data_IF_034882475675
#
_entry.id   IF_034882475675
#
_cell.length_a   1.000
_cell.length_b   1.000
_cell.length_c   1.000
_cell.angle_alpha   90.00
_cell.angle_beta   90.00
_cell.angle_gamma   90.00
#
_symmetry.space_group_name_H-M   'P 1'
#
loop_
_entity.id
_entity.type
_entity.pdbx_description
1 polymer ?
#
# COMPACT_ATOMS: atom_id res chain seq x y z
N UNK A 1 -19.01 3.31 43.98
CA UNK A 1 -18.79 2.69 42.15
C UNK A 1 -19.75 3.15 41.70
N UNK A 2 -19.65 3.90 40.27
CA UNK A 2 -20.64 4.36 39.60
C UNK A 2 -20.34 3.67 38.77
N UNK A 3 -21.59 2.53 38.06
CA UNK A 3 -21.34 1.22 37.37
C UNK A 3 -20.97 1.77 36.18
N UNK A 4 -20.63 1.16 35.35
CA UNK A 4 -19.09 2.04 34.18
C UNK A 4 -20.81 2.18 33.12
N UNK A 5 -21.78 1.63 33.37
CA UNK A 5 -23.05 1.90 32.56
C UNK A 5 -23.93 3.08 32.80
N UNK A 6 -23.27 3.88 33.98
CA UNK A 6 -23.97 5.08 34.46
C UNK A 6 -23.25 5.86 34.40
N UNK A 7 -21.78 5.74 34.24
CA UNK A 7 -20.97 6.71 33.66
C UNK A 7 -21.55 7.46 32.09
N UNK A 8 -21.57 5.96 31.19
CA UNK A 8 -21.71 5.40 29.72
C UNK A 8 -23.04 6.60 29.93
N UNK A 9 -24.36 6.42 30.42
CA UNK A 9 -25.34 6.62 30.53
C UNK A 9 -25.29 9.02 30.79
N UNK A 10 -24.34 8.81 31.51
CA UNK A 10 -24.18 10.70 31.67
C UNK A 10 -23.67 11.30 30.74
N UNK A 11 -22.77 10.72 29.46
CA UNK A 11 -21.96 11.05 28.08
C UNK A 11 -23.02 11.42 27.56
N UNK A 12 -22.80 12.91 26.76
CA UNK A 12 -23.45 13.61 25.59
C UNK A 12 -23.63 12.02 24.56
N UNK A 13 -24.49 12.56 23.51
CA UNK A 13 -24.63 11.09 22.76
C UNK A 13 -23.40 10.95 21.45
N UNK A 14 -22.45 11.83 21.54
CA UNK A 14 -21.41 12.38 20.25
C UNK A 14 -20.24 11.13 21.52
N UNK A 15 -19.99 11.33 22.80
CA UNK A 15 -18.98 10.84 23.60
C UNK A 15 -19.79 9.35 23.60
N UNK A 16 -20.62 8.78 23.40
CA UNK A 16 -21.43 7.73 24.05
C UNK A 16 -20.41 6.74 22.97
N UNK A 17 -20.55 7.39 21.73
CA UNK A 17 -20.06 6.55 20.37
C UNK A 17 -18.49 6.34 20.95
N UNK A 18 -17.73 7.76 20.86
CA UNK A 18 -16.44 7.27 21.63
C UNK A 18 -16.18 6.76 22.55
N UNK A 19 -17.04 6.33 23.50
CA UNK A 19 -16.61 5.42 24.79
C UNK A 19 -16.74 4.05 24.32
N UNK A 20 -18.42 3.83 23.24
CA UNK A 20 -17.73 2.46 22.86
C UNK A 20 -16.79 1.94 21.87
N UNK A 21 -16.53 2.84 20.98
CA UNK A 21 -15.36 2.74 20.19
C UNK A 21 -14.09 2.15 21.70
N UNK A 22 -13.61 3.20 22.30
CA UNK A 22 -12.91 2.77 23.23
C UNK A 22 -12.76 1.54 23.81
N UNK A 23 -14.10 0.84 24.48
CA UNK A 23 -14.31 0.32 25.20
C UNK A 23 -14.00 -0.82 24.11
N UNK A 24 -14.15 -1.15 22.89
CA UNK A 24 -14.24 -1.97 21.88
C UNK A 24 -12.57 -2.37 21.37
N UNK A 25 -11.54 -1.12 21.46
CA UNK A 25 -10.35 -1.21 21.26
C UNK A 25 -9.59 -2.17 22.89
N UNK A 26 -10.02 -1.76 23.48
CA UNK A 26 -9.35 -1.95 24.77
C UNK A 26 -9.92 -3.45 24.67
N UNK A 27 -11.33 -3.55 24.67
CA UNK A 27 -11.60 -5.70 24.07
C UNK A 27 -11.16 -6.57 23.37
N UNK A 28 -10.71 -5.60 21.85
CA UNK A 28 -9.57 -6.02 20.90
C UNK A 28 -8.30 -6.30 21.58
N UNK A 29 -7.96 -5.76 22.05
CA UNK A 29 -6.20 -6.00 22.59
C UNK A 29 -5.97 -6.61 23.86
N UNK A 30 -7.22 -6.33 24.43
CA UNK A 30 -7.16 -8.00 25.64
C UNK A 30 -7.26 -9.34 24.79
N UNK A 31 -7.84 -9.17 23.76
CA UNK A 31 -8.16 -10.40 23.81
C UNK A 31 -7.49 -10.79 22.46
N UNK A 32 -6.49 -10.11 21.65
CA UNK A 32 -5.46 -10.69 20.73
C UNK A 32 -4.30 -10.79 21.62
N UNK A 33 -3.86 -10.35 22.98
CA UNK A 33 -2.98 -10.20 23.71
C UNK A 33 -3.52 -11.46 25.25
N UNK A 34 -4.78 -12.14 24.94
CA UNK A 34 -4.74 -13.28 25.59
C UNK A 34 -5.44 -12.75 27.60
N UNK A 35 -5.58 -11.52 27.54
CA UNK A 35 -5.29 -10.72 28.74
C UNK A 35 -7.18 -11.00 29.21
N UNK A 36 -7.09 -11.21 30.26
CA UNK A 36 -8.69 -12.00 30.92
C UNK A 36 -9.09 -10.33 31.38
N UNK A 37 -10.65 -10.01 30.43
CA UNK A 37 -11.01 -9.49 30.99
C UNK A 37 -11.03 -8.47 32.51
N UNK A 38 -11.13 -9.81 33.22
CA UNK A 38 -11.41 -9.47 34.84
C UNK A 38 -10.31 -9.14 35.33
N UNK A 39 -9.42 -8.88 34.61
CA UNK A 39 -7.62 -8.66 34.89
C UNK A 39 -7.90 -6.89 34.89
N UNK A 40 -8.36 -6.16 33.94
CA UNK A 40 -8.13 -4.66 33.93
C UNK A 40 -9.06 -3.75 35.53
N UNK A 41 -9.78 -4.54 35.54
CA UNK A 41 -10.12 -3.81 37.06
C UNK A 41 -9.59 -4.36 38.39
N UNK A 42 -8.32 -5.02 38.04
CA UNK A 42 -7.68 -5.24 39.14
C UNK A 42 -6.06 -5.15 38.83
N UNK A 43 -5.43 -3.74 39.84
CA UNK A 43 -4.24 -3.46 39.47
C UNK A 43 -2.91 -4.58 39.52
N UNK A 44 -3.32 -5.83 40.59
CA UNK A 44 -1.85 -6.88 40.48
C UNK A 44 -2.19 -7.71 39.22
N UNK A 45 -3.76 -8.22 39.73
CA UNK A 45 -3.80 -9.23 37.78
C UNK A 45 -3.25 -8.60 36.29
N UNK A 46 -3.49 -7.39 36.42
CA UNK A 46 -3.11 -6.19 35.57
C UNK A 46 -1.87 -6.69 34.86
N UNK A 47 -1.19 -6.51 36.19
CA UNK A 47 0.36 -6.60 36.11
C UNK A 47 1.24 -7.53 35.76
N UNK A 48 0.45 -9.05 36.30
CA UNK A 48 0.65 -9.90 35.97
C UNK A 48 0.42 -10.58 34.42
N UNK A 49 -0.95 -10.18 34.00
CA UNK A 49 -1.39 -10.82 32.83
C UNK A 49 -0.49 -9.63 31.67
N UNK A 50 0.19 -8.51 32.00
CA UNK A 50 0.81 -7.47 30.75
C UNK A 50 2.42 -8.08 30.95
N UNK A 51 2.90 -8.57 32.34
CA UNK A 51 4.09 -8.95 32.42
C UNK A 51 4.77 -9.89 31.27
N UNK A 52 3.98 -10.32 30.00
CA UNK A 52 4.54 -11.05 28.81
C UNK A 52 4.15 -10.26 27.30
N UNK A 53 4.03 -8.97 27.91
CA UNK A 53 4.02 -7.76 26.65
C UNK A 53 5.30 -7.47 26.42
N UNK A 54 5.18 -6.58 25.33
CA UNK A 54 6.42 -5.60 24.41
C UNK A 54 6.25 -4.69 24.96
N UNK A 55 7.77 -4.20 24.71
CA UNK A 55 7.49 -2.42 25.46
C UNK A 55 6.14 -1.95 24.86
N UNK A 56 6.58 -1.69 22.99
CA UNK A 56 5.30 -1.29 22.36
C UNK A 56 3.53 -1.80 22.85
N UNK A 57 3.61 -2.76 22.78
CA UNK A 57 2.64 -3.17 23.44
C UNK A 57 1.87 -2.82 25.00
N UNK A 58 2.72 -2.81 25.52
CA UNK A 58 2.77 -1.82 27.15
C UNK A 58 2.46 -0.31 27.05
N UNK A 59 3.16 -0.02 25.76
CA UNK A 59 2.45 1.86 26.05
C UNK A 59 1.47 2.03 25.22
N UNK A 60 0.82 0.98 24.33
CA UNK A 60 -0.46 1.12 23.37
C UNK A 60 -1.30 0.66 24.57
N UNK A 61 -1.17 -0.40 24.96
CA UNK A 61 -2.18 -0.35 26.44
C UNK A 61 -2.41 0.94 27.71
N UNK A 62 -1.23 0.93 28.20
CA UNK A 62 -1.46 2.34 28.84
C UNK A 62 -1.92 3.55 28.00
N UNK A 63 -1.70 3.39 26.97
CA UNK A 63 -2.73 4.98 26.28
C UNK A 63 -4.29 4.41 26.38
N UNK A 64 -4.41 3.27 25.79
CA UNK A 64 -5.99 3.27 25.96
C UNK A 64 -6.70 3.29 26.95
N UNK A 65 -6.05 2.78 28.02
CA UNK A 65 -6.56 2.82 29.13
C UNK A 65 -6.80 4.38 30.22
N UNK A 66 -5.31 5.08 29.50
CA UNK A 66 -5.74 6.28 30.07
C UNK A 66 -6.38 6.94 29.59
N UNK A 67 -6.51 7.11 28.72
CA UNK A 67 -7.87 7.32 27.35
C UNK A 67 -9.12 7.22 28.07
N UNK A 68 -9.12 6.16 28.67
CA UNK A 68 -10.97 5.61 29.45
C UNK A 68 -10.73 5.88 30.15
N UNK A 69 -9.61 6.30 31.10
CA UNK A 69 -9.98 6.85 32.42
C UNK A 69 -10.20 8.18 32.19
N UNK A 70 -9.57 9.26 31.49
CA UNK A 70 -10.03 10.06 31.06
C UNK A 70 -11.14 10.52 30.86
N UNK A 71 -11.72 9.50 29.82
CA UNK A 71 -13.49 9.79 29.40
C UNK A 71 -14.35 9.29 30.52
N UNK A 72 -14.24 8.70 31.33
CA UNK A 72 -14.89 9.00 32.72
C UNK A 72 -14.89 9.47 33.89
N UNK A 73 -13.94 10.36 33.84
CA UNK A 73 -13.72 11.43 34.70
C UNK A 73 -13.94 12.75 34.04
N UNK A 74 -13.89 13.14 33.17
CA UNK A 74 -14.07 14.47 32.45
C UNK A 74 -15.28 14.50 31.66
N UNK A 75 -15.80 13.41 31.38
CA UNK A 75 -17.31 13.49 30.82
C UNK A 75 -16.88 14.35 28.95
N UNK A 76 -15.99 14.28 28.81
CA UNK A 76 -15.45 14.39 27.28
C UNK A 76 -14.38 13.86 27.12
N UNK A 77 -13.35 13.43 25.67
CA UNK A 77 -12.60 12.56 25.61
C UNK A 77 -11.90 13.91 25.57
N UNK A 78 -10.47 13.01 26.24
CA UNK A 78 -8.59 13.78 25.93
C UNK A 78 -8.99 14.97 24.55
N UNK A 79 -8.23 15.86 25.00
CA UNK A 79 -8.05 16.29 23.95
C UNK A 79 -7.38 16.25 23.11
N UNK A 80 -6.76 15.04 22.32
CA UNK A 80 -6.24 14.26 21.90
C UNK A 80 -4.92 15.03 21.06
N UNK A 81 -3.96 15.26 21.80
CA UNK A 81 -2.19 15.38 21.42
C UNK A 81 -2.04 13.91 20.79
N UNK A 82 -2.14 13.75 19.62
CA UNK A 82 -2.25 12.02 19.46
C UNK A 82 -1.01 11.30 20.09
N UNK A 83 -1.04 10.28 19.96
CA UNK A 83 -0.05 9.93 20.18
C UNK A 83 1.51 10.41 19.68
N UNK A 84 2.58 10.27 20.20
CA UNK A 84 4.33 10.59 20.27
C UNK A 84 4.67 10.01 18.50
N UNK A 85 4.22 9.01 18.36
CA UNK A 85 4.45 7.90 17.21
C UNK A 85 3.66 8.37 15.98
N UNK A 86 2.04 8.68 16.10
CA UNK A 86 1.89 8.79 15.33
C UNK A 86 1.77 10.75 14.96
N UNK A 87 1.41 11.39 15.61
CA UNK A 87 2.25 12.82 15.63
C UNK A 87 3.89 12.83 14.97
N UNK A 88 4.70 12.27 15.21
CA UNK A 88 5.80 11.93 14.28
C UNK A 88 5.60 11.45 12.82
N UNK A 89 4.54 10.36 12.56
CA UNK A 89 4.39 9.92 11.67
C UNK A 89 3.31 10.75 10.64
N UNK A 90 2.64 11.58 11.00
CA UNK A 90 2.27 12.36 10.20
C UNK A 90 2.73 13.80 10.21
N UNK A 91 3.91 14.20 10.43
CA UNK A 91 4.58 14.97 10.31
C UNK A 91 5.51 14.62 9.45
N UNK A 92 6.03 13.36 9.11
CA UNK A 92 6.82 13.04 8.03
C UNK A 92 6.56 12.11 6.54
N UNK A 93 4.75 11.97 6.91
CA UNK A 93 4.62 11.09 5.85
C UNK A 93 3.40 11.82 5.42
N UNK A 94 2.29 12.70 6.44
CA UNK A 94 1.02 13.11 6.02
C UNK A 94 0.03 12.05 6.02
N UNK A 95 -0.23 11.52 6.39
CA UNK A 95 -0.56 9.62 6.37
C UNK A 95 -2.15 10.16 6.32
N UNK A 96 -2.73 10.71 7.45
CA UNK A 96 -4.10 10.54 7.78
C UNK A 96 -4.71 11.07 6.08
N UNK A 97 -4.39 12.37 5.47
CA UNK A 97 -5.22 12.46 4.21
C UNK A 97 -4.78 11.66 3.21
N UNK A 98 -4.08 11.37 3.06
CA UNK A 98 -3.52 9.59 1.90
C UNK A 98 -4.57 8.72 2.13
N UNK A 99 -4.74 8.25 3.63
CA UNK A 99 -4.86 7.12 4.32
C UNK A 99 -6.77 7.39 3.74
N UNK A 100 -7.15 8.60 4.07
CA UNK A 100 -8.40 8.90 4.31
C UNK A 100 -9.05 8.82 2.60
N UNK A 101 -8.08 9.73 1.77
CA UNK A 101 -8.41 9.79 0.26
C UNK A 101 -8.61 8.46 -0.35
N UNK A 102 -7.42 7.08 -0.08
CA UNK A 102 -7.35 6.22 -0.38
C UNK A 102 -9.06 5.32 -0.19
N UNK A 103 -9.17 4.86 1.31
CA UNK A 103 -9.87 4.50 1.74
C UNK A 103 -11.77 4.42 1.20
N UNK A 104 -11.77 6.18 0.93
CA UNK A 104 -12.81 6.26 0.59
C UNK A 104 -12.86 6.15 -1.59
N UNK A 105 -12.05 6.46 -1.82
CA UNK A 105 -11.47 5.86 -3.26
C UNK A 105 -12.14 4.51 -3.65
N UNK A 106 -11.31 3.58 -2.69
CA UNK A 106 -11.45 2.32 -3.13
C UNK A 106 -12.73 1.70 -2.37
N UNK A 107 -13.42 2.31 -1.38
CA UNK A 107 -14.89 1.94 -1.14
C UNK A 107 -15.88 2.49 -1.91
N UNK A 108 -15.81 3.76 -3.17
CA UNK A 108 -16.35 4.02 -4.09
C UNK A 108 -16.10 2.79 -5.68
N UNK A 109 -15.20 2.78 -5.51
CA UNK A 109 -14.62 1.57 -6.41
C UNK A 109 -15.02 0.59 -6.40
N UNK A 110 -16.04 0.07 -5.50
CA UNK A 110 -16.60 -1.34 -4.48
C UNK A 110 -15.12 -2.26 -4.11
N UNK A 111 -14.09 -2.07 -4.43
CA UNK A 111 -12.78 -2.77 -3.71
C UNK A 111 -12.98 -3.00 -2.26
N UNK A 112 -13.20 -1.82 -2.16
CA UNK A 112 -13.78 -1.99 -0.06
C UNK A 112 -15.32 -2.22 -0.29
N UNK A 113 -15.58 -4.04 0.40
CA UNK A 113 -17.27 -4.00 0.45
C UNK A 113 -16.75 -4.32 1.87
N UNK A 114 -18.13 -3.44 3.02
CA UNK A 114 -17.96 -3.55 4.11
C UNK A 114 -16.95 -3.59 5.42
N UNK A 115 -15.83 -2.58 4.60
CA UNK A 115 -14.44 -2.64 5.28
C UNK A 115 -13.40 -3.59 4.53
N UNK A 116 -13.43 -4.64 3.94
CA UNK A 116 -12.97 -5.54 3.81
C UNK A 116 -12.47 -5.79 2.01
N UNK A 117 -11.69 -6.61 1.95
CA UNK A 117 -11.70 -7.20 0.64
C UNK A 117 -12.00 -8.49 0.66
N UNK A 118 -12.22 -9.23 -1.18
CA UNK A 118 -12.29 -11.16 -0.87
C UNK A 118 -10.80 -11.09 -1.75
N UNK A 119 -10.76 -12.10 -0.97
CA UNK A 119 -8.86 -12.87 -1.47
C UNK A 119 -9.45 -13.84 -2.44
N UNK A 120 -8.50 -14.14 -3.37
CA UNK A 120 -8.71 -15.17 -4.30
C UNK A 120 -8.65 -16.73 -3.38
N UNK A 121 -7.99 -16.78 -2.43
CA UNK A 121 -8.34 -18.06 -1.23
C UNK A 121 -10.27 -18.20 -0.50
N UNK A 122 -10.78 -17.20 -1.06
CA UNK A 122 -12.05 -16.76 -0.16
C UNK A 122 -12.35 -16.52 0.72
N UNK A 123 -10.84 -15.64 1.68
CA UNK A 123 -10.90 -15.32 2.77
C UNK A 123 -11.46 -13.48 2.44
N UNK A 124 -11.96 -13.09 3.70
CA UNK A 124 -11.97 -11.80 3.57
C UNK A 124 -10.96 -11.03 4.64
N UNK A 125 -10.43 -9.94 3.90
CA UNK A 125 -9.20 -9.37 4.85
C UNK A 125 -9.62 -8.24 4.93
N UNK A 126 -10.09 -7.78 6.12
CA UNK A 126 -10.25 -6.37 6.73
C UNK A 126 -9.06 -5.57 6.16
N UNK A 127 -9.15 -4.31 5.76
CA UNK A 127 -8.48 -2.83 5.64
C UNK A 127 -7.31 -2.73 6.07
N UNK A 128 -5.57 -2.46 6.41
CA UNK A 128 -5.09 -2.27 7.55
C UNK A 128 -5.72 -0.67 7.90
N UNK A 129 -5.31 -0.72 9.38
CA UNK A 129 -6.18 0.99 9.88
C UNK A 129 -5.26 1.90 9.97
N UNK A 130 -5.09 3.11 9.51
CA UNK A 130 -4.34 4.27 9.67
C UNK A 130 -3.55 3.80 10.99
N UNK A 131 -4.35 3.41 11.93
CA UNK A 131 -2.96 3.47 13.27
C UNK A 131 -2.02 2.24 12.75
N UNK A 132 -2.45 1.36 12.49
CA UNK A 132 -1.39 -0.13 11.98
C UNK A 132 -0.68 0.54 11.07
N UNK A 133 -0.83 1.20 9.97
CA UNK A 133 0.16 1.50 9.39
C UNK A 133 1.14 2.48 10.07
N UNK A 134 1.07 3.61 10.75
CA UNK A 134 1.57 4.32 11.03
C UNK A 134 2.30 3.90 12.49
N UNK A 135 1.77 3.01 13.07
CA UNK A 135 3.01 1.91 14.41
C UNK A 135 4.07 1.18 12.95
N UNK A 136 3.44 0.74 12.22
CA UNK A 136 4.41 -0.06 11.03
C UNK A 136 5.50 0.84 10.64
N UNK A 137 5.28 2.17 10.39
CA UNK A 137 5.93 3.24 9.63
C UNK A 137 6.82 3.92 10.98
N UNK A 138 6.30 3.84 12.13
CA UNK A 138 7.04 4.36 13.44
C UNK A 138 8.24 3.22 13.52
N UNK A 139 7.83 2.02 13.34
CA UNK A 139 8.75 1.02 14.49
C UNK A 139 9.89 0.75 13.38
N UNK A 140 9.86 1.06 12.05
CA UNK A 140 10.93 1.29 10.81
C UNK A 140 11.63 2.87 10.22
N UNK A 141 10.98 3.36 11.39
CA UNK A 141 11.67 4.67 10.75
C UNK A 141 13.12 4.92 11.11
N UNK A 142 13.43 4.20 11.69
CA UNK A 142 15.09 4.32 11.59
C UNK A 142 15.76 3.55 9.88
N UNK A 143 15.53 2.47 9.11
CA UNK A 143 15.47 1.45 8.24
C UNK A 143 15.00 2.65 7.35
N UNK A 144 13.40 3.43 7.30
CA UNK A 144 13.42 4.53 6.13
C UNK A 144 13.75 5.71 6.04
N UNK A 145 14.17 5.67 6.91
CA UNK A 145 15.13 6.95 7.24
C UNK A 145 15.78 7.92 5.78
N UNK A 146 16.34 6.87 5.31
CA UNK A 146 16.80 7.20 3.87
C UNK A 146 16.15 7.14 2.89
N UNK A 147 15.01 6.40 2.64
CA UNK A 147 14.09 6.45 1.79
C UNK A 147 13.17 7.51 1.92
N UNK A 148 12.93 7.99 3.27
CA UNK A 148 12.18 9.41 3.53
C UNK A 148 12.72 10.52 2.52
N UNK A 149 14.04 10.60 3.02
CA UNK A 149 15.18 11.64 2.66
C UNK A 149 14.79 12.01 0.93
N UNK A 150 15.18 10.48 0.14
CA UNK A 150 14.70 10.39 -1.11
C UNK A 150 13.85 10.44 -1.60
N UNK A 151 12.35 11.15 -1.00
CA UNK A 151 11.13 11.46 -1.03
C UNK A 151 9.82 10.37 -1.61
N UNK A 152 10.34 9.13 -0.61
CA UNK A 152 9.29 8.13 -0.54
C UNK A 152 8.73 7.94 0.82
N UNK A 153 7.10 8.87 0.11
CA UNK A 153 6.48 9.48 1.20
C UNK A 153 5.16 9.40 1.06
N UNK A 154 4.69 9.01 -0.60
CA UNK A 154 2.94 8.46 -0.69
C UNK A 154 2.66 7.25 -0.58
N UNK A 155 1.72 7.16 0.34
CA UNK A 155 1.13 6.26 0.52
C UNK A 155 0.52 5.37 -0.57
N UNK A 156 0.45 3.75 -0.53
CA UNK A 156 -0.69 3.32 -1.20
C UNK A 156 -0.84 2.18 -1.02
N UNK A 157 -2.26 2.12 -0.29
CA UNK A 157 -2.51 0.46 -0.03
C UNK A 157 -3.08 -0.04 -1.32
N UNK A 158 -2.14 -1.51 -1.43
CA UNK A 158 -2.65 -2.72 -2.74
C UNK A 158 -3.47 -3.39 -1.80
N UNK A 159 -4.61 -3.50 -2.80
CA UNK A 159 -5.65 -4.86 -2.22
C UNK A 159 -5.03 -6.21 -3.31
N UNK A 160 -3.43 -6.58 -2.15
CA UNK A 160 -2.89 -7.56 -2.86
C UNK A 160 -3.84 -8.90 -3.60
N UNK A 161 -4.52 -9.28 -2.38
CA UNK A 161 -5.16 -10.73 -1.98
C UNK A 161 -6.53 -10.52 -3.03
N UNK A 162 -6.93 -9.79 -3.17
CA UNK A 162 -7.90 -9.71 -4.87
C UNK A 162 -7.45 -10.17 -5.73
N UNK A 163 -8.44 -11.10 -6.88
CA UNK A 163 -7.97 -11.15 -7.60
C UNK A 163 -7.85 -10.43 -9.08
N UNK A 164 -6.04 -10.29 -9.77
CA UNK A 164 -6.24 -9.39 -10.64
C UNK A 164 -7.43 -9.53 -11.53
N UNK A 165 -8.11 -10.40 -12.45
CA UNK A 165 -9.11 -10.55 -13.25
C UNK A 165 -10.27 -9.38 -12.39
N UNK A 166 -10.79 -9.30 -11.22
CA UNK A 166 -11.76 -8.45 -10.18
C UNK A 166 -10.90 -7.07 -10.42
N UNK A 167 -9.77 -6.56 -10.00
CA UNK A 167 -9.13 -5.91 -10.30
C UNK A 167 -8.91 -4.96 -11.55
N UNK A 168 -8.78 -5.63 -12.42
CA UNK A 168 -8.99 -4.96 -14.28
C UNK A 168 -10.36 -4.63 -14.29
N UNK A 169 -11.37 -5.60 -13.72
CA UNK A 169 -12.67 -4.92 -14.36
C UNK A 169 -13.00 -4.15 -13.55
N UNK A 170 -12.73 -3.89 -12.86
CA UNK A 170 -12.81 -2.79 -11.55
C UNK A 170 -12.35 -1.43 -12.47
N UNK A 171 -10.96 -1.31 -12.41
CA UNK A 171 -10.58 -0.03 -13.14
C UNK A 171 -11.00 0.35 -14.24
N UNK A 172 -11.71 -0.80 -15.22
CA UNK A 172 -12.19 -0.71 -16.43
C UNK A 172 -13.50 0.28 -16.33
N UNK A 173 -14.45 0.00 -15.01
CA UNK A 173 -15.60 0.59 -14.42
C UNK A 173 -15.57 1.91 -13.85
N UNK A 174 -14.59 1.80 -13.36
CA UNK A 174 -13.36 3.21 -13.05
C UNK A 174 -13.41 4.42 -13.72
N UNK A 175 -12.72 3.78 -14.73
CA UNK A 175 -12.31 4.45 -15.91
C UNK A 175 -14.12 5.10 -16.54
N UNK A 176 -14.57 4.40 -17.03
CA UNK A 176 -16.05 4.36 -17.71
C UNK A 176 -16.81 5.97 -16.50
N UNK A 177 -17.11 5.17 -15.40
CA UNK A 177 -17.34 6.56 -14.38
C UNK A 177 -16.69 7.94 -14.22
N UNK A 178 -14.98 7.72 -14.37
CA UNK A 178 -14.32 8.78 -14.31
C UNK A 178 -14.69 9.57 -15.59
N UNK A 179 -14.89 9.55 -17.04
CA UNK A 179 -15.35 9.82 -18.17
C UNK A 179 -16.72 10.42 -17.81
N UNK A 180 -17.65 9.61 -17.39
CA UNK A 180 -19.12 10.15 -17.06
C UNK A 180 -18.90 11.63 -15.94
N UNK A 181 -18.42 11.73 -15.09
CA UNK A 181 -18.02 12.47 -13.99
C UNK A 181 -16.99 13.96 -14.30
N UNK A 182 -16.34 13.56 -15.63
CA UNK A 182 -15.19 14.36 -16.66
C UNK A 182 -15.26 14.23 -18.00
N UNK A 183 -16.31 15.25 -18.33
CA UNK A 183 -16.65 14.93 -20.30
C UNK A 183 -15.33 15.45 -20.83
N UNK A 184 -14.74 16.11 -20.24
CA UNK A 184 -13.18 16.23 -20.72
C UNK A 184 -12.24 15.36 -21.08
N UNK A 185 -12.43 14.59 -20.16
CA UNK A 185 -11.41 13.31 -20.00
C UNK A 185 -11.17 12.59 -21.52
N UNK A 186 -10.45 12.28 -21.95
CA UNK A 186 -10.08 11.78 -23.09
C UNK A 186 -10.59 10.21 -22.91
N UNK A 187 -11.27 9.21 -23.47
CA UNK A 187 -11.75 7.67 -23.10
C UNK A 187 -12.30 7.05 -23.89
N UNK A 188 -11.35 6.41 -24.76
CA UNK A 188 -12.18 4.81 -25.73
C UNK A 188 -13.61 4.29 -24.99
N UNK A 189 -14.43 4.78 -25.14
CA UNK A 189 -15.33 3.97 -24.11
C UNK A 189 -16.07 2.60 -24.48
N UNK A 190 -15.34 2.30 -25.64
CA UNK A 190 -15.45 0.54 -26.48
C UNK A 190 -14.45 -0.30 -25.47
N UNK A 191 -13.42 0.22 -25.42
CA UNK A 191 -12.57 -0.89 -25.30
C UNK A 191 -11.49 0.03 -23.98
N UNK A 192 -11.88 1.08 -22.85
CA UNK A 192 -11.22 1.59 -21.94
C UNK A 192 -10.04 1.28 -21.27
N UNK A 193 -10.11 -0.38 -21.58
CA UNK A 193 -8.80 -1.37 -20.94
C UNK A 193 -8.57 -1.67 -21.74
N UNK A 194 -7.60 -2.46 -22.47
CA UNK A 194 -6.83 -3.04 -23.49
C UNK A 194 -6.16 -3.91 -22.32
N UNK A 195 -6.03 -5.60 -22.18
CA UNK A 195 -5.54 -6.47 -21.76
C UNK A 195 -5.21 -7.62 -22.63
N UNK A 196 -3.47 -7.53 -22.74
CA UNK A 196 -2.96 -9.08 -23.50
C UNK A 196 -3.81 -10.24 -22.51
N UNK A 197 -4.09 -11.48 -23.39
CA UNK A 197 -5.14 -12.41 -23.10
C UNK A 197 -4.26 -13.61 -22.23
N UNK A 198 -2.92 -13.26 -21.94
CA UNK A 198 -2.64 -14.25 -20.63
C UNK A 198 -2.70 -13.66 -18.77
N UNK A 199 -3.23 -12.31 -19.21
CA UNK A 199 -3.39 -11.74 -17.54
C UNK A 199 -4.77 -12.69 -17.15
N UNK A 200 -6.00 -13.08 -17.59
CA UNK A 200 -6.88 -13.51 -17.55
C UNK A 200 -6.50 -15.43 -16.96
N UNK A 201 -6.80 -15.34 -15.57
CA UNK A 201 -6.68 -16.14 -14.20
C UNK A 201 -5.26 -16.26 -14.44
N UNK A 202 -4.29 -15.08 -14.56
CA UNK A 202 -2.88 -15.45 -14.48
C UNK A 202 -2.59 -15.39 -13.08
N UNK A 203 -3.15 -14.97 -11.73
CA UNK A 203 -2.93 -15.35 -10.44
C UNK A 203 -3.87 -16.31 -9.57
N UNK A 204 -4.56 -16.82 -10.69
CA UNK A 204 -5.39 -17.74 -9.91
C UNK A 204 -5.54 -18.98 -10.28
N UNK A 205 -5.93 -20.22 -9.84
CA UNK A 205 -6.02 -21.76 -9.90
C UNK A 205 -4.69 -22.51 -9.52
N UNK A 206 -4.95 -23.63 -10.25
CA UNK A 206 -3.97 -24.71 -9.71
C UNK A 206 -2.63 -24.30 -10.51
N UNK A 207 -2.28 -23.37 -11.30
CA UNK A 207 -1.27 -23.48 -12.34
C UNK A 207 -1.59 -21.71 -12.66
N UNK A 208 -1.33 -20.87 -11.60
CA UNK A 208 -1.11 -19.68 -12.20
C UNK A 208 -0.09 -19.14 -12.88
N UNK A 209 -0.01 -18.24 -13.94
CA UNK A 209 1.04 -18.47 -14.65
C UNK A 209 2.14 -16.76 -14.18
N UNK A 210 1.58 -16.63 -13.59
CA UNK A 210 2.28 -15.12 -13.05
C UNK A 210 2.70 -15.39 -11.50
N UNK A 211 4.24 -15.04 -11.62
CA UNK A 211 5.26 -15.24 -10.31
C UNK A 211 5.32 -14.12 -9.64
N UNK A 212 5.26 -13.84 -8.60
CA UNK A 212 5.22 -12.51 -7.68
C UNK A 212 6.88 -12.56 -6.84
N UNK A 213 7.53 -11.07 -6.90
CA UNK A 213 8.72 -11.33 -6.56
C UNK A 213 10.23 -11.91 -6.80
N UNK A 214 10.10 -12.24 -7.93
CA UNK A 214 11.32 -13.35 -8.80
C UNK A 214 12.62 -12.41 -8.28
N UNK A 215 13.60 -13.40 -7.97
CA UNK A 215 15.00 -13.34 -7.95
C UNK A 215 15.47 -13.76 -9.15
N UNK A 216 14.90 -14.03 -10.35
CA UNK A 216 15.31 -13.85 -11.69
C UNK A 216 13.93 -13.99 -12.52
N UNK A 217 13.78 -13.89 -14.29
CA UNK A 217 13.50 -14.20 -14.92
C UNK A 217 13.35 -15.65 -15.48
N UNK A 218 14.06 -16.32 -14.76
CA UNK A 218 14.17 -17.75 -14.84
C UNK A 218 12.87 -18.64 -15.09
N UNK A 219 12.14 -19.03 -15.79
CA UNK A 219 10.65 -20.22 -15.63
C UNK A 219 11.03 -21.19 -14.45
N UNK A 220 12.63 -21.44 -14.14
CA UNK A 220 12.26 -22.68 -13.21
C UNK A 220 13.13 -22.43 -11.90
N UNK A 221 14.11 -21.04 -12.11
CA UNK A 221 14.94 -20.85 -10.68
C UNK A 221 14.45 -19.47 -10.89
N UNK A 222 13.43 -18.99 -10.60
CA UNK A 222 12.70 -17.36 -10.11
C UNK A 222 13.00 -17.20 -8.69
N UNK A 223 12.97 -18.43 -8.01
CA UNK A 223 12.69 -18.02 -6.89
C UNK A 223 11.48 -17.26 -6.32
N UNK A 224 10.99 -16.77 -6.76
CA UNK A 224 9.75 -15.66 -6.63
C UNK A 224 8.57 -16.83 -6.09
N UNK A 225 7.44 -16.69 -6.09
CA UNK A 225 5.98 -16.96 -5.31
C UNK A 225 4.72 -16.98 -6.09
N UNK A 226 3.89 -18.00 -5.78
CA UNK A 226 2.24 -17.70 -6.25
C UNK A 226 2.12 -16.64 -5.64
N UNK A 227 0.56 -16.24 -5.95
CA UNK A 227 -0.34 -15.06 -4.98
C UNK A 227 -0.64 -15.77 -3.49
N UNK A 228 -1.02 -17.20 -4.14
CA UNK A 228 -1.37 -17.90 -2.78
C UNK A 228 -0.58 -18.90 -2.24
N UNK A 229 0.82 -18.46 -2.10
CA UNK A 229 1.68 -18.89 -1.44
C UNK A 229 2.27 -17.72 -0.33
N UNK A 230 2.51 -16.37 -1.09
CA UNK A 230 2.38 -15.31 -0.42
C UNK A 230 0.84 -14.68 0.72
N UNK A 231 -0.51 -15.10 0.26
CA UNK A 231 -1.06 -14.93 1.05
C UNK A 231 -1.44 -16.22 2.13
N UNK A 232 -0.67 -17.37 2.05
CA UNK A 232 -0.36 -18.46 3.24
C UNK A 232 0.40 -17.84 4.20
N UNK A 233 1.94 -17.46 3.63
CA UNK A 233 2.86 -16.67 4.24
C UNK A 233 2.48 -15.81 5.24
N UNK A 234 1.63 -14.70 4.60
CA UNK A 234 1.01 -12.94 5.47
C UNK A 234 0.24 -13.79 6.57
N UNK A 235 -0.52 -15.11 7.06
CA UNK A 235 -1.38 -15.31 8.03
C UNK A 235 -0.44 -15.16 9.16
N UNK A 236 0.57 -16.00 9.11
CA UNK A 236 1.55 -16.35 10.17
C UNK A 236 2.39 -14.80 10.41
N UNK A 237 2.32 -14.18 9.41
CA UNK A 237 3.84 -13.10 9.70
C UNK A 237 3.04 -11.71 10.81
N UNK A 238 3.35 -12.06 11.58
CA UNK A 238 2.44 -10.57 12.42
C UNK A 238 3.17 -8.99 11.95
N UNK A 239 4.06 -8.98 11.35
CA UNK A 239 4.99 -8.07 10.35
C UNK A 239 4.13 -7.60 8.78
N UNK A 240 2.98 -8.47 8.62
CA UNK A 240 2.82 -8.27 7.75
C UNK A 240 0.88 -7.70 7.94
N UNK A 241 0.17 -7.13 6.72
CA UNK A 241 -1.11 -6.82 6.69
C UNK A 241 -1.63 -7.62 5.56
N UNK A 242 -2.42 -8.89 6.62
CA UNK A 242 -3.02 -10.23 5.50
C UNK A 242 -4.03 -9.71 4.11
N UNK A 243 -3.64 -9.95 3.30
CA UNK A 243 -4.05 -9.68 1.91
C UNK A 243 -3.87 -8.82 1.45
N UNK A 244 -3.00 -7.60 2.27
CA UNK A 244 -2.93 -6.17 2.19
C UNK A 244 -1.23 -6.31 1.57
N UNK A 245 -1.13 -5.11 0.72
CA UNK A 245 0.55 -4.72 0.39
C UNK A 245 0.39 -3.44 0.89
N UNK A 246 1.33 -2.65 1.61
CA UNK A 246 1.26 -1.44 2.41
C UNK A 246 2.80 -0.62 1.72
N UNK A 247 2.58 0.10 0.74
CA UNK A 247 3.79 0.76 0.18
C UNK A 247 3.96 2.45 0.17
N UNK A 248 4.95 2.99 0.12
CA UNK A 248 5.57 4.20 0.12
C UNK A 248 6.65 4.03 -1.81
N UNK A 249 5.85 5.25 -1.98
CA UNK A 249 6.17 5.84 -3.26
C UNK A 249 6.77 6.84 -3.09
N UNK A 250 6.90 7.40 -4.69
CA UNK A 250 7.54 8.99 -4.54
C UNK A 250 6.30 9.68 -5.43
N UNK A 251 6.37 10.90 -4.61
CA UNK A 251 4.78 12.09 -4.99
C UNK A 251 5.48 12.32 -6.68
N UNK A 252 4.40 13.30 -7.13
CA UNK A 252 5.04 13.45 -8.65
C UNK A 252 5.97 14.20 -8.13
N UNK A 253 5.75 15.55 -7.11
CA UNK A 253 7.23 16.03 -6.85
C UNK A 253 7.49 15.90 -5.36
N UNK A 254 8.75 15.38 -5.50
CA UNK A 254 9.54 14.21 -3.97
C UNK A 254 9.85 15.43 -3.34
N UNK A 255 10.04 17.03 -4.00
CA UNK A 255 9.89 18.00 -2.54
C UNK A 255 9.01 18.40 -1.83
N UNK A 256 7.69 18.18 -2.59
CA UNK A 256 6.70 18.83 -1.99
C UNK A 256 5.60 17.49 -1.51
N UNK A 257 5.75 17.28 0.49
CA UNK A 257 4.97 16.34 0.81
C UNK A 257 3.60 16.25 0.07
N UNK A 258 3.22 17.52 0.01
CA UNK A 258 1.49 17.16 -0.52
C UNK A 258 1.20 17.85 -1.80
N UNK A 259 2.22 16.87 -2.70
CA UNK A 259 1.61 16.85 -4.15
C UNK A 259 1.29 16.40 -4.21
N UNK A 260 0.31 15.58 -5.19
CA UNK A 260 -0.90 15.15 -6.00
C UNK A 260 -0.38 14.14 -7.28
N UNK A 261 -0.02 12.63 -6.84
CA UNK A 261 0.19 11.96 -8.12
C UNK A 261 1.26 11.13 -7.73
N UNK A 262 1.83 10.81 -8.57
CA UNK A 262 3.37 9.98 -8.58
C UNK A 262 3.88 10.30 -9.26
N UNK A 263 5.82 10.16 -9.03
CA UNK A 263 6.61 10.64 -9.80
C UNK A 263 6.51 9.75 -11.31
N UNK A 264 6.88 10.64 -12.26
CA UNK A 264 6.96 9.83 -13.48
C UNK A 264 8.32 9.15 -14.06
N UNK A 265 8.73 8.21 -15.00
CA UNK A 265 9.41 7.40 -14.83
C UNK A 265 10.56 8.34 -16.00
N UNK A 266 11.64 8.69 -15.94
CA UNK A 266 12.19 9.60 -16.45
C UNK A 266 12.89 8.72 -17.85
N UNK A 267 12.82 10.02 -18.80
CA UNK A 267 13.87 9.11 -20.09
C UNK A 267 15.50 9.20 -19.64
N UNK A 268 15.47 8.28 -20.51
CA UNK A 268 17.23 8.44 -20.33
C UNK A 268 17.88 9.86 -20.76
N UNK A 269 18.80 10.41 -19.08
CA UNK A 269 19.92 11.22 -19.12
C UNK A 269 18.26 12.49 -18.81
N UNK A 270 17.13 12.69 -18.14
CA UNK A 270 15.97 13.02 -17.77
C UNK A 270 15.89 13.03 -16.81
N UNK A 271 16.32 11.94 -15.39
CA UNK A 271 16.48 11.81 -14.29
C UNK A 271 17.16 13.06 -13.33
N UNK A 272 16.17 13.35 -12.54
CA UNK A 272 17.31 13.96 -11.20
C UNK A 272 17.24 13.60 -10.12
N UNK A 273 18.51 13.43 -9.93
CA UNK A 273 18.81 12.72 -8.29
C UNK A 273 17.53 12.78 -6.98
N UNK A 274 17.36 12.37 -6.29
CA UNK A 274 16.85 12.66 -5.09
C UNK A 274 17.41 12.28 -3.62
N UNK A 275 17.20 12.92 -2.84
CA UNK A 275 17.87 12.01 -1.52
C UNK A 275 19.07 13.44 -0.88
N UNK A 276 19.23 14.06 -0.08
CA UNK A 276 20.34 15.05 0.88
C UNK A 276 21.87 13.84 1.28
N UNK A 277 21.25 13.00 2.10
CA UNK A 277 22.02 12.43 2.86
C UNK A 277 22.39 11.35 1.60
N UNK A 278 22.12 10.24 1.13
CA UNK A 278 22.35 9.09 0.30
C UNK A 278 21.72 9.98 -1.09
N UNK A 279 22.46 10.30 -2.12
CA UNK A 279 21.53 10.51 -3.39
C UNK A 279 21.49 9.39 -4.09
N UNK A 280 20.17 9.29 -4.50
CA UNK A 280 19.82 7.94 -5.50
C UNK A 280 18.78 8.40 -6.78
N UNK A 281 20.09 8.40 -7.93
CA UNK A 281 19.84 8.68 -9.07
C UNK A 281 18.32 7.96 -9.48
N UNK A 282 17.33 8.23 -10.11
CA UNK A 282 16.55 7.48 -11.06
C UNK A 282 16.55 6.51 -11.55
N UNK A 283 15.53 5.29 -11.56
CA UNK A 283 15.84 4.26 -12.75
C UNK A 283 15.00 4.87 -13.56
N UNK A 284 16.04 5.54 -14.89
CA UNK A 284 15.45 6.05 -16.19
C UNK A 284 15.03 5.09 -17.32
N UNK A 285 14.43 5.06 -17.64
CA UNK A 285 14.02 4.47 -19.23
C UNK A 285 15.60 3.82 -19.68
N UNK A 286 14.79 3.21 -21.30
CA UNK A 286 16.51 2.49 -21.59
C UNK A 286 17.19 1.83 -21.13
N UNK A 287 17.00 0.38 -20.28
CA UNK A 287 17.61 -0.97 -19.72
C UNK A 287 17.08 -2.04 -20.14
N UNK A 288 17.80 -3.04 -19.76
CA UNK A 288 17.43 -4.53 -20.01
C UNK A 288 16.55 -4.53 -19.25
N UNK A 289 15.29 -5.25 -19.49
CA UNK A 289 14.85 -5.58 -17.99
C UNK A 289 15.25 -6.16 -16.72
N UNK A 290 15.98 -6.94 -17.25
CA UNK A 290 16.94 -7.96 -15.86
C UNK A 290 18.05 -6.92 -15.75
N UNK A 291 18.64 -5.97 -15.82
CA UNK A 291 19.62 -5.08 -15.43
C UNK A 291 18.83 -3.76 -13.91
N UNK A 292 17.52 -3.90 -14.32
CA UNK A 292 16.57 -3.12 -13.40
C UNK A 292 16.18 -4.10 -11.93
N UNK A 293 15.63 -5.45 -12.58
CA UNK A 293 15.55 -6.04 -11.47
C UNK A 293 17.30 -6.86 -10.54
N UNK A 294 18.37 -6.97 -11.31
CA UNK A 294 20.01 -6.98 -10.55
C UNK A 294 20.40 -5.62 -10.23
N UNK A 295 20.19 -4.42 -10.20
CA UNK A 295 20.20 -3.54 -9.49
C UNK A 295 19.44 -3.33 -8.48
N UNK A 296 18.26 -3.95 -8.18
CA UNK A 296 16.89 -4.18 -6.79
C UNK A 296 18.05 -4.98 -5.92
N UNK A 297 18.16 -6.38 -6.83
CA UNK A 297 18.68 -7.74 -6.15
C UNK A 297 20.12 -7.54 -5.63
N UNK A 298 20.92 -6.22 -6.10
CA UNK A 298 22.77 -6.08 -5.44
C UNK A 298 21.91 -5.59 -4.70
N UNK A 299 21.14 -4.29 -4.03
CA UNK A 299 20.76 -3.46 -3.60
C UNK A 299 20.52 -4.27 -1.78
N UNK A 300 19.77 -5.13 -2.04
CA UNK A 300 19.35 -6.38 -0.92
C UNK A 300 19.73 -6.44 0.24
N UNK A 301 20.96 -7.11 -0.44
CA UNK A 301 22.20 -7.25 0.69
C UNK A 301 23.47 -5.77 0.75
N UNK A 302 23.25 -5.04 0.04
CA UNK A 302 24.19 -3.71 0.16
C UNK A 302 23.11 -2.31 1.08
N UNK A 303 23.49 -2.52 2.03
CA UNK A 303 22.66 -0.86 3.12
C UNK A 303 22.98 -0.11 2.51
N UNK A 304 23.98 0.01 2.20
CA UNK A 304 24.52 1.30 1.52
C UNK A 304 23.88 1.66 0.02
N UNK A 305 23.52 0.95 -0.26
CA UNK A 305 23.35 0.82 -2.01
C UNK A 305 21.94 1.83 -2.09
N UNK A 306 21.75 3.27 -2.96
CA UNK A 306 20.89 4.24 -2.97
C UNK A 306 19.31 3.36 -3.37
N UNK A 307 19.66 1.99 -3.29
CA UNK A 307 18.10 1.43 -3.72
C UNK A 307 17.97 0.56 -2.59
N UNK A 308 18.43 0.03 -1.94
CA UNK A 308 18.37 -0.61 -0.17
C UNK A 308 16.81 -0.55 -0.22
N UNK A 309 16.05 -1.63 0.14
CA UNK A 309 14.84 -1.68 0.45
C UNK A 309 14.00 -0.86 -0.53
N UNK A 310 14.25 -1.20 -1.72
CA UNK A 310 13.59 -1.16 -2.97
C UNK A 310 12.65 -2.46 -3.48
N UNK A 311 11.54 -2.26 -4.06
CA UNK A 311 10.84 -3.41 -4.88
C UNK A 311 10.31 -2.77 -5.35
N UNK A 312 10.31 -3.85 -7.21
CA UNK A 312 9.41 -3.66 -7.98
C UNK A 312 8.04 -3.14 -7.95
N UNK A 313 7.26 -2.52 -8.82
CA UNK A 313 5.83 -2.67 -9.17
C UNK A 313 5.30 -4.16 -9.54
N UNK A 314 4.31 -4.43 -8.73
CA UNK A 314 3.19 -5.53 -9.62
C UNK A 314 1.70 -5.12 -10.27
N UNK A 315 1.62 -5.87 -11.06
CA UNK A 315 0.21 -5.32 -11.74
C UNK A 315 -0.75 -4.65 -10.73
N UNK A 316 -1.17 -5.12 -9.32
CA UNK A 316 -1.96 -4.75 -8.45
C UNK A 316 -1.50 -3.15 -7.92
N UNK A 317 -0.72 -2.88 -7.76
CA UNK A 317 0.08 -2.15 -7.20
C UNK A 317 0.33 -0.50 -8.51
N UNK A 318 0.08 -0.80 -9.78
CA UNK A 318 0.27 -0.13 -10.82
C UNK A 318 -1.14 0.22 -10.79
N UNK A 319 -2.16 -0.88 -11.08
CA UNK A 319 -3.48 -0.22 -11.14
C UNK A 319 -4.02 0.82 -10.00
N UNK A 320 -3.88 0.20 -8.78
CA UNK A 320 -4.22 1.20 -7.48
C UNK A 320 -3.25 2.55 -8.03
N UNK A 321 -2.65 2.51 -8.13
CA UNK A 321 -1.61 3.50 -8.13
C UNK A 321 -2.25 4.47 -9.28
N UNK A 322 -2.86 4.09 -10.29
CA UNK A 322 -3.11 4.41 -11.42
C UNK A 322 -4.66 5.37 -10.85
N UNK A 323 -5.30 4.48 -10.36
CA UNK A 323 -6.57 4.89 -10.08
C UNK A 323 -6.20 6.63 -9.12
N UNK A 324 -5.53 6.34 -7.99
CA UNK A 324 -5.17 7.08 -7.52
C UNK A 324 -4.71 8.25 -7.77
N UNK A 325 -3.77 8.45 -8.96
CA UNK A 325 -3.27 9.36 -9.89
C UNK A 325 -4.24 10.03 -10.51
N UNK A 326 -5.04 9.28 -11.20
CA UNK A 326 -6.15 10.20 -12.11
C UNK A 326 -6.99 11.09 -11.02
N UNK A 327 -7.32 10.46 -9.87
CA UNK A 327 -8.51 10.99 -9.04
C UNK A 327 -7.89 12.42 -8.19
N UNK A 328 -6.64 12.08 -7.92
CA UNK A 328 -5.44 12.91 -7.53
C UNK A 328 -4.94 14.21 -8.57
N UNK A 329 -4.69 13.86 -9.95
CA UNK A 329 -4.28 15.01 -11.01
C UNK A 329 -5.57 15.29 -11.66
N UNK A 330 -5.93 14.39 -12.65
CA UNK A 330 -6.69 14.82 -13.40
C UNK A 330 -6.42 14.27 -14.96
N UNK A 331 -4.82 13.44 -14.62
CA UNK A 331 -4.43 13.06 -15.76
C UNK A 331 -4.14 11.82 -15.72
N UNK A 332 -3.57 11.08 -16.88
CA UNK A 332 -3.52 9.67 -16.88
C UNK A 332 -2.10 9.35 -16.51
N UNK A 333 -1.59 8.44 -15.66
CA UNK A 333 -0.23 7.73 -15.15
C UNK A 333 0.59 7.17 -16.58
N UNK A 334 1.64 7.59 -16.66
CA UNK A 334 2.55 6.61 -17.36
C UNK A 334 2.17 7.31 -18.66
N UNK A 335 1.62 8.39 -18.73
CA UNK A 335 1.54 8.38 -20.51
C UNK A 335 2.76 8.59 -21.56
N UNK A 336 2.96 7.15 -21.81
CA UNK A 336 4.65 7.40 -22.56
C UNK A 336 4.58 8.62 -23.55
N UNK A 337 3.69 8.75 -24.59
CA UNK A 337 3.31 9.50 -25.88
C UNK A 337 3.47 11.48 -25.83
N UNK A 338 3.43 11.64 -24.27
CA UNK A 338 4.02 12.71 -24.04
C UNK A 338 4.91 13.75 -23.81
N UNK A 339 6.12 12.45 -24.25
CA UNK A 339 7.54 12.93 -24.57
C UNK A 339 8.33 13.06 -23.10
N UNK A 340 7.76 12.63 -21.65
CA UNK A 340 7.88 13.09 -20.17
C UNK A 340 7.99 12.02 -19.51
N UNK A 341 7.18 10.85 -20.01
CA UNK A 341 6.68 9.70 -18.78
C UNK A 341 7.30 8.75 -19.72
N UNK A 342 7.50 7.38 -19.40
CA UNK A 342 8.00 6.19 -20.18
C UNK A 342 6.68 5.25 -19.41
N UNK A 343 6.72 4.30 -20.04
CA UNK A 343 5.49 2.80 -19.77
C UNK A 343 6.14 2.40 -18.41
N UNK A 344 5.46 1.83 -17.75
CA UNK A 344 6.10 1.25 -16.80
C UNK A 344 6.09 -0.64 -16.73
N UNK A 345 7.44 -1.16 -16.79
CA UNK A 345 7.42 -2.56 -16.49
C UNK A 345 7.41 -2.81 -14.83
N UNK A 346 6.56 -3.74 -14.70
CA UNK A 346 6.72 -4.11 -13.09
C UNK A 346 7.13 -5.36 -13.27
N UNK A 347 8.45 -5.24 -12.64
CA UNK A 347 9.09 -6.22 -12.42
C UNK A 347 9.27 -6.96 -11.17
N UNK A 348 8.46 -6.50 -10.26
CA UNK A 348 7.59 -7.16 -8.97
C UNK A 348 7.19 -8.89 -9.85
N UNK A 349 7.04 -8.49 -10.69
CA UNK A 349 6.11 -9.81 -10.84
C UNK A 349 6.61 -10.58 -12.50
N UNK A 350 6.47 -11.80 -12.98
CA UNK A 350 6.66 -12.45 -14.09
C UNK A 350 5.93 -12.82 -14.81
N UNK A 351 5.37 -13.44 -16.06
CA UNK A 351 4.80 -14.22 -16.77
C UNK A 351 5.49 -15.81 -16.96
N UNK A 352 5.61 -16.60 -16.29
CA UNK A 352 6.75 -17.57 -16.24
C UNK A 352 6.22 -18.80 -17.66
N UNK A 353 4.96 -18.57 -18.43
CA UNK A 353 4.21 -19.45 -19.25
C UNK A 353 3.36 -18.31 -20.10
N UNK A 354 3.26 -18.81 -21.14
CA UNK A 354 4.19 -20.13 -22.26
C UNK A 354 4.93 -19.13 -23.13
N UNK A 355 5.50 -18.18 -22.32
CA UNK A 355 6.88 -17.71 -22.50
C UNK A 355 7.38 -16.22 -21.73
N UNK A 356 8.68 -16.11 -20.77
CA UNK A 356 9.50 -15.55 -19.94
C UNK A 356 8.97 -13.90 -20.53
N UNK A 357 7.77 -13.42 -20.13
CA UNK A 357 7.62 -11.97 -19.94
C UNK A 357 7.07 -11.04 -18.96
N UNK A 358 7.52 -9.92 -19.22
CA UNK A 358 7.10 -8.79 -17.93
C UNK A 358 5.82 -8.04 -18.04
N UNK A 359 5.16 -7.83 -16.64
CA UNK A 359 4.01 -7.47 -17.41
C UNK A 359 4.57 -5.81 -17.34
N UNK A 360 3.79 -4.92 -18.27
CA UNK A 360 3.92 -3.47 -18.62
C UNK A 360 2.34 -3.05 -18.62
N UNK A 361 2.36 -1.79 -18.22
CA UNK A 361 1.49 -0.73 -18.03
C UNK A 361 1.80 0.62 -18.60
N UNK A 362 0.45 1.00 -19.07
CA UNK A 362 0.82 2.72 -19.46
C UNK A 362 -0.83 2.96 -20.06
N UNK A 363 -0.80 4.66 -19.99
CA UNK A 363 -1.86 4.88 -20.51
C UNK A 363 -0.81 5.03 -22.17
N UNK A 364 -2.42 4.85 -22.83
CA UNK A 364 -2.11 4.72 -24.39
C UNK A 364 -2.92 5.97 -25.04
N UNK A 365 -2.22 7.08 -24.85
CA UNK A 365 -3.31 8.76 -25.72
C UNK A 365 -3.74 8.50 -26.92
N UNK A 366 -2.89 7.91 -28.10
CA UNK A 366 -3.57 8.04 -29.12
C UNK A 366 -4.65 6.82 -29.06
N UNK A 367 -4.59 5.93 -28.80
CA UNK A 367 -5.97 5.25 -28.54
C UNK A 367 -7.07 5.62 -27.33
N UNK A 368 -6.75 6.82 -26.07
CA UNK A 368 -7.59 7.04 -25.59
C UNK A 368 -7.74 6.11 -24.43
N UNK A 369 -7.00 4.87 -24.08
CA UNK A 369 -7.08 3.69 -23.30
C UNK A 369 -5.60 3.30 -22.20
N UNK A 370 -6.12 2.59 -21.24
CA UNK A 370 -5.26 2.14 -20.31
C UNK A 370 -4.76 0.95 -21.52
N UNK A 371 -3.53 0.17 -20.75
CA UNK A 371 -2.81 -1.08 -21.52
C UNK A 371 -2.36 -1.74 -20.51
N UNK A 372 -2.26 -3.42 -20.21
CA UNK A 372 -2.19 -4.10 -19.86
C UNK A 372 -1.44 -5.20 -20.57
N UNK A 373 -0.02 -5.18 -21.06
CA UNK A 373 0.40 -5.65 -22.17
C UNK A 373 1.70 -6.50 -20.81
N UNK A 374 2.66 -7.27 -22.16
CA UNK A 374 3.59 -7.78 -21.65
C UNK A 374 5.07 -7.85 -22.33
N UNK A 375 5.97 -7.38 -21.75
CA UNK A 375 7.55 -7.11 -22.62
C UNK A 375 8.05 -8.37 -22.79
N UNK A 376 8.85 -8.68 -24.14
CA UNK A 376 9.88 -9.62 -23.87
C UNK A 376 11.30 -9.33 -23.28
N UNK A 377 12.05 -9.81 -22.17
CA UNK A 377 13.58 -9.37 -21.78
C UNK A 377 14.38 -9.16 -22.73
N UNK A 378 14.25 -8.92 -24.04
CA UNK A 378 15.38 -8.96 -25.21
C UNK A 378 16.13 -7.89 -25.49
N UNK A 379 15.47 -6.57 -25.59
CA UNK A 379 16.13 -5.63 -26.13
C UNK A 379 15.96 -4.24 -25.17
N UNK A 380 16.92 -3.17 -25.23
CA UNK A 380 16.10 -2.00 -23.87
C UNK A 380 15.13 -1.18 -25.20
N UNK A 381 14.48 -0.30 -24.57
CA UNK A 381 13.12 0.26 -24.97
C UNK A 381 13.13 2.22 -24.80
N UNK A 382 13.41 2.80 -25.21
CA UNK A 382 13.74 4.28 -24.70
C UNK A 382 12.44 4.57 -24.15
N UNK A 383 11.50 3.96 -24.58
CA UNK A 383 9.83 3.94 -23.94
C UNK A 383 9.87 3.35 -22.48
N UNK A 384 10.41 2.73 -21.97
CA UNK A 384 10.34 1.39 -21.25
C UNK A 384 11.63 1.94 -19.66
N UNK A 385 10.36 1.79 -18.52
CA UNK A 385 11.50 2.06 -17.28
C UNK A 385 10.69 1.23 -16.32
N UNK A 386 11.47 1.76 -15.17
CA UNK A 386 10.47 1.20 -13.57
C UNK A 386 10.45 2.05 -12.93
N UNK A 387 9.20 1.32 -11.63
CA UNK A 387 9.25 2.59 -10.82
C UNK A 387 9.19 1.26 -9.56
N UNK A 388 9.41 1.94 -8.62
CA UNK A 388 10.06 1.39 -7.71
C UNK A 388 9.14 1.50 -6.61
N UNK A 389 9.19 0.71 -5.34
CA UNK A 389 7.95 1.58 -4.32
C UNK A 389 9.25 0.79 -2.95
N UNK A 390 8.80 1.19 -2.03
CA UNK A 390 9.15 0.31 -0.57
C UNK A 390 8.11 0.03 0.55
N UNK A 391 8.39 -1.04 0.54
CA UNK A 391 7.08 -1.72 1.46
C UNK A 391 7.26 -1.52 2.99
N UNK A 392 6.19 -1.24 3.46
CA UNK A 392 5.69 -0.84 5.11
C UNK A 392 5.67 -1.94 6.02
#
# INVERSE_FOLDING_TARGET
MDSVSSVRDSLSKEHRAYFETLRQEIITFTEVHGIPRESLGKPDLLREATGKLSIPDLERLANLLERFEYLLKNGEPKKEELPEYFQEIERLYHLREQYTFQFNLLKETGILKEGAILGIDGKTYPIPTLEQIAMRLFERRGELSTKHDQGFTKLLLVPFGMSLGTLREILKQFLLKYKESHSSFDLYKREPLWTWKNYQGADTGDSPKLVYYPQSFDPKEHQGKTKMEILEEQEDNQDSFPGWTVHLLQPSDPSNLHSPGFASIPREGQGTPQGKLISRPPLEANKYLKEYLSILQKAQEDEDSPYHGETGMTPEDWITAFMIHLSETGKPMDNWQNNKESKSCLIGAFFSAPSVSIPCAHWRYGDAQVHLESLETKFPDDYVGVRTSVVV
#
